data_IF_014992044405
#
_entry.id   IF_014992044405
#
_cell.length_a   1.000
_cell.length_b   1.000
_cell.length_c   1.000
_cell.angle_alpha   90.00
_cell.angle_beta   90.00
_cell.angle_gamma   90.00
#
_symmetry.space_group_name_H-M   'P 1'
#
loop_
_entity.id
_entity.type
_entity.pdbx_description
1 polymer ?
#
# COMPACT_ATOMS: atom_id res chain seq x y z
N UNK A 1 -15.28 -27.36 -11.34
CA UNK A 1 -14.78 -25.73 -11.40
C UNK A 1 -13.90 -25.64 -10.61
N UNK A 2 -13.44 -26.07 -9.43
CA UNK A 2 -12.21 -26.05 -8.30
C UNK A 2 -11.21 -26.33 -8.99
N UNK A 3 -10.66 -27.25 -9.89
CA UNK A 3 -9.23 -27.76 -10.76
C UNK A 3 -9.72 -26.74 -11.72
N UNK A 4 -10.83 -26.34 -12.64
CA UNK A 4 -10.21 -25.58 -13.54
C UNK A 4 -9.76 -24.14 -13.26
N UNK A 5 -10.32 -23.60 -12.41
CA UNK A 5 -9.96 -21.97 -11.43
C UNK A 5 -9.01 -22.46 -11.32
N UNK A 6 -8.54 -23.51 -10.57
CA UNK A 6 -6.85 -23.54 -10.03
C UNK A 6 -5.79 -23.63 -11.10
N UNK A 7 -6.07 -24.45 -12.34
CA UNK A 7 -5.55 -24.52 -13.55
C UNK A 7 -4.86 -22.83 -14.21
N UNK A 8 -5.98 -21.83 -14.00
CA UNK A 8 -6.29 -20.73 -14.95
C UNK A 8 -5.31 -19.83 -13.73
N UNK A 9 -5.08 -19.59 -12.21
CA UNK A 9 -5.06 -19.05 -11.54
C UNK A 9 -3.43 -19.43 -11.62
N UNK A 10 -3.07 -20.31 -11.53
CA UNK A 10 -1.81 -21.20 -11.43
C UNK A 10 -0.96 -20.38 -12.63
N UNK A 11 -1.54 -20.14 -13.78
CA UNK A 11 -1.28 -19.93 -14.84
C UNK A 11 -0.91 -18.11 -14.96
N UNK A 12 -1.86 -17.74 -14.15
CA UNK A 12 -1.67 -16.23 -13.53
C UNK A 12 -0.90 -16.13 -13.33
N UNK A 13 -0.44 -16.76 -12.31
CA UNK A 13 0.33 -16.70 -10.77
C UNK A 13 1.94 -17.42 -10.97
N UNK A 14 1.84 -18.15 -11.90
CA UNK A 14 3.18 -18.79 -11.99
C UNK A 14 4.66 -18.59 -11.49
N UNK A 15 4.66 -16.88 -11.82
CA UNK A 15 6.18 -16.48 -11.42
C UNK A 15 6.05 -15.86 -9.50
N UNK A 16 4.74 -15.45 -9.41
CA UNK A 16 4.70 -14.91 -8.03
C UNK A 16 4.21 -16.03 -6.59
N UNK A 17 3.20 -16.80 -7.20
CA UNK A 17 3.20 -17.85 -6.45
C UNK A 17 3.22 -19.14 -6.61
N UNK A 18 4.31 -20.13 -7.14
CA UNK A 18 3.73 -21.20 -7.79
C UNK A 18 3.32 -22.05 -6.85
N UNK A 19 3.23 -21.75 -5.74
CA UNK A 19 1.98 -23.36 -4.46
C UNK A 19 1.51 -23.19 -4.28
N UNK A 20 0.48 -22.08 -4.81
CA UNK A 20 -0.87 -21.92 -4.76
C UNK A 20 -1.60 -22.98 -5.09
N UNK A 21 -2.62 -23.81 -4.53
CA UNK A 21 -3.77 -24.96 -4.41
C UNK A 21 -4.78 -24.24 -4.29
N UNK A 22 -5.94 -24.84 -4.60
CA UNK A 22 -7.64 -24.43 -4.39
C UNK A 22 -8.28 -25.75 -4.32
N UNK A 23 -8.44 -26.25 -3.17
CA UNK A 23 -9.34 -27.19 -2.83
C UNK A 23 -10.65 -26.51 -2.42
N UNK A 24 -11.84 -27.58 -2.95
CA UNK A 24 -13.01 -28.25 -2.19
C UNK A 24 -13.40 -28.92 -1.46
N UNK A 25 -14.02 -28.66 -0.02
CA UNK A 25 -14.37 -29.82 1.10
C UNK A 25 -15.80 -29.57 1.17
N UNK A 26 -16.54 -30.83 1.17
CA UNK A 26 -18.10 -30.39 1.81
C UNK A 26 -17.84 -30.02 3.41
N UNK A 27 -18.45 -29.33 3.65
CA UNK A 27 -18.89 -28.67 4.98
C UNK A 27 -20.49 -28.95 4.97
N UNK A 28 -20.82 -28.81 6.56
CA UNK A 28 -22.12 -28.80 6.87
C UNK A 28 -22.97 -27.73 6.49
N UNK A 29 -24.27 -27.58 6.00
CA UNK A 29 -24.91 -26.33 6.32
C UNK A 29 -25.26 -25.66 6.95
N UNK A 30 -24.62 -24.39 6.85
CA UNK A 30 -25.05 -23.53 7.38
C UNK A 30 -26.45 -23.25 8.45
N UNK A 31 -26.64 -22.48 9.34
CA UNK A 31 -28.19 -22.75 9.67
C UNK A 31 -28.57 -21.31 9.27
N UNK A 32 -28.14 -20.49 8.90
CA UNK A 32 -28.69 -18.92 8.16
C UNK A 32 -27.96 -19.00 6.87
N UNK A 33 -27.94 -18.48 5.96
CA UNK A 33 -27.94 -17.83 4.60
C UNK A 33 -28.39 -16.58 4.47
N UNK A 34 -27.26 -16.10 3.28
CA UNK A 34 -27.76 -14.94 2.46
C UNK A 34 -29.03 -15.07 1.59
N UNK A 35 -30.17 -14.58 1.14
CA UNK A 35 -31.02 -14.91 0.07
C UNK A 35 -30.21 -14.85 -0.99
N UNK A 36 -31.03 -15.57 -2.22
CA UNK A 36 -30.95 -16.10 -3.24
C UNK A 36 -30.10 -14.26 -4.22
N UNK A 37 -31.10 -13.45 -3.90
CA UNK A 37 -30.78 -11.96 -4.36
C UNK A 37 -29.96 -11.02 -4.18
N UNK A 38 -29.53 -11.13 -2.55
CA UNK A 38 -28.47 -10.28 -1.96
C UNK A 38 -26.91 -10.87 -2.22
N UNK A 39 -27.27 -12.17 -2.35
CA UNK A 39 -26.01 -13.00 -3.13
C UNK A 39 -24.85 -12.72 -4.47
N UNK A 40 -26.55 -12.39 -4.99
CA UNK A 40 -26.04 -12.71 -6.56
C UNK A 40 -25.48 -10.88 -6.58
N UNK A 41 -26.36 -10.03 -6.06
CA UNK A 41 -25.81 -8.48 -6.08
C UNK A 41 -24.19 -8.30 -5.16
N UNK A 42 -23.81 -9.06 -4.37
CA UNK A 42 -22.78 -8.85 -3.62
C UNK A 42 -21.68 -9.63 -4.09
N UNK A 43 -22.09 -10.95 -4.91
CA UNK A 43 -21.36 -11.07 -5.81
C UNK A 43 -20.95 -10.92 -7.01
N UNK A 44 -21.70 -10.13 -7.88
CA UNK A 44 -21.43 -9.25 -8.52
C UNK A 44 -20.74 -7.99 -8.42
N UNK A 45 -21.00 -7.46 -7.24
CA UNK A 45 -20.17 -6.30 -6.71
C UNK A 45 -18.94 -6.47 -6.10
N UNK A 46 -18.65 -7.85 -5.73
CA UNK A 46 -16.98 -8.33 -5.68
C UNK A 46 -16.39 -8.56 -6.53
N UNK A 47 -17.32 -8.80 -7.48
CA UNK A 47 -16.53 -9.51 -8.82
C UNK A 47 -16.11 -8.22 -9.99
N UNK A 48 -16.86 -7.24 -9.24
CA UNK A 48 -16.46 -5.96 -10.03
C UNK A 48 -15.56 -4.76 -9.58
N UNK A 49 -15.19 -5.05 -7.86
CA UNK A 49 -14.69 -4.08 -7.17
C UNK A 49 -12.88 -4.98 -7.49
N UNK A 50 -12.30 -3.58 -8.42
CA UNK A 50 -10.91 -3.55 -9.07
C UNK A 50 -9.64 -4.02 -7.62
N UNK A 51 -8.71 -4.55 -7.80
CA UNK A 51 -8.12 -5.28 -6.96
C UNK A 51 -6.77 -5.06 -7.70
N UNK A 52 -5.19 -4.99 -7.10
CA UNK A 52 -3.89 -4.75 -7.21
C UNK A 52 -3.57 -3.01 -7.73
N UNK A 53 -2.64 -3.07 -8.15
CA UNK A 53 -2.05 -2.20 -9.36
C UNK A 53 -2.62 -1.13 -10.13
N UNK A 54 -3.09 0.17 -9.88
CA UNK A 54 -3.91 1.19 -10.94
C UNK A 54 -2.68 2.20 -11.36
N UNK A 55 -1.84 2.39 -10.88
CA UNK A 55 -0.87 3.26 -11.79
C UNK A 55 0.42 2.93 -11.09
N UNK A 56 1.74 2.93 -12.17
CA UNK A 56 3.07 3.29 -11.73
C UNK A 56 3.89 4.51 -12.20
N UNK A 57 4.92 4.96 -11.26
CA UNK A 57 5.13 6.46 -11.80
C UNK A 57 5.75 5.78 -13.26
N UNK A 58 5.70 7.07 -14.05
CA UNK A 58 6.77 7.68 -15.25
C UNK A 58 8.41 8.02 -14.81
N UNK A 59 8.13 8.30 -13.30
CA UNK A 59 9.44 9.45 -13.12
C UNK A 59 10.44 8.04 -12.37
N UNK A 60 10.02 7.09 -11.45
CA UNK A 60 10.72 6.21 -11.18
C UNK A 60 10.62 4.91 -11.61
N UNK A 61 11.26 3.66 -11.97
CA UNK A 61 10.83 2.73 -12.37
C UNK A 61 10.70 2.24 -11.30
N UNK A 62 9.61 0.82 -11.39
CA UNK A 62 8.69 0.15 -10.40
C UNK A 62 8.34 0.64 -9.33
N UNK A 63 8.18 1.90 -8.84
CA UNK A 63 7.43 2.71 -8.44
C UNK A 63 6.15 2.43 -8.40
N UNK A 64 5.70 1.93 -7.59
CA UNK A 64 3.77 2.03 -7.58
C UNK A 64 3.40 3.17 -6.90
N UNK A 65 2.54 3.78 -8.22
CA UNK A 65 2.34 5.40 -7.52
C UNK A 65 0.97 5.35 -7.12
N UNK A 66 -0.23 4.32 -7.13
CA UNK A 66 -1.90 3.94 -6.86
C UNK A 66 -1.95 2.50 -6.93
N UNK A 67 -2.67 2.14 -5.85
CA UNK A 67 -3.03 1.05 -5.63
C UNK A 67 -4.18 0.36 -5.12
N UNK A 68 -5.06 -0.15 -4.79
CA UNK A 68 -6.31 -0.79 -4.80
C UNK A 68 -6.05 -2.41 -4.10
N UNK A 69 -7.06 -2.74 -2.86
CA UNK A 69 -6.94 -4.00 -2.20
C UNK A 69 -8.34 -4.25 -1.42
N UNK A 70 -9.06 -5.49 -2.17
CA UNK A 70 -10.00 -5.85 -1.11
C UNK A 70 -9.67 -6.91 0.13
N UNK A 71 -9.23 -6.15 1.08
CA UNK A 71 -8.90 -6.72 2.32
C UNK A 71 -9.20 -7.56 2.81
N UNK A 72 -10.85 -7.56 3.13
CA UNK A 72 -11.73 -8.70 3.51
C UNK A 72 -12.93 -8.61 3.46
N UNK A 73 -14.07 -9.31 4.09
CA UNK A 73 -15.30 -9.48 3.84
C UNK A 73 -15.88 -10.10 4.99
N UNK A 74 -16.44 -9.48 5.66
CA UNK A 74 -16.92 -9.99 6.90
C UNK A 74 -18.39 -10.19 7.27
N UNK A 75 -19.26 -10.72 7.85
CA UNK A 75 -20.63 -10.57 8.32
C UNK A 75 -20.30 -10.11 9.95
N UNK A 76 -21.22 -8.80 9.88
CA UNK A 76 -21.42 -8.17 11.26
C UNK A 76 -22.51 -9.30 11.97
N UNK A 77 -22.86 -8.88 13.32
CA UNK A 77 -23.34 -9.24 13.91
C UNK A 77 -25.29 -9.06 14.01
N UNK A 78 -25.29 -8.20 13.36
CA UNK A 78 -26.55 -7.24 12.75
C UNK A 78 -27.12 -8.12 11.38
N UNK A 79 -26.04 -9.04 10.86
CA UNK A 79 -26.30 -9.49 9.41
C UNK A 79 -25.70 -8.99 8.40
N UNK A 80 -25.34 -7.84 8.60
CA UNK A 80 -24.60 -6.66 7.00
C UNK A 80 -23.45 -7.61 7.27
N UNK A 81 -23.11 -7.59 5.72
CA UNK A 81 -22.18 -7.99 5.05
C UNK A 81 -20.99 -6.48 4.98
N UNK A 82 -19.93 -6.43 5.57
CA UNK A 82 -18.96 -5.85 5.98
C UNK A 82 -17.71 -5.94 4.63
N UNK A 83 -17.43 -5.04 3.88
CA UNK A 83 -16.19 -4.99 3.01
C UNK A 83 -14.88 -4.12 3.73
N UNK A 84 -13.68 -4.67 3.89
CA UNK A 84 -13.09 -3.83 4.37
C UNK A 84 -12.17 -3.61 3.07
N UNK A 85 -11.74 -2.23 2.60
CA UNK A 85 -11.08 -1.86 1.18
C UNK A 85 -10.09 -0.73 1.35
N UNK A 86 -9.35 -1.12 0.80
CA UNK A 86 -8.10 -0.21 1.20
C UNK A 86 -7.61 0.39 -0.07
N UNK A 87 -7.39 1.63 -0.03
CA UNK A 87 -7.00 2.75 -1.56
C UNK A 87 -5.41 3.24 -0.60
N UNK A 88 -4.77 3.08 -1.90
CA UNK A 88 -3.15 3.79 -1.22
C UNK A 88 -2.58 3.97 -2.67
N UNK A 89 -2.31 5.72 -2.53
CA UNK A 89 -1.85 6.23 -3.78
C UNK A 89 -1.00 7.80 -3.08
N UNK A 90 0.08 8.10 -3.14
CA UNK A 90 1.47 9.06 -3.39
C UNK A 90 0.61 10.15 -4.06
N UNK A 91 -0.44 10.25 -4.64
CA UNK A 91 -1.38 11.35 -5.32
C UNK A 91 -2.75 11.21 -5.50
N UNK A 92 -3.35 12.51 -4.27
CA UNK A 92 -4.69 12.89 -4.42
C UNK A 92 -5.64 12.26 -5.56
N UNK A 93 -5.04 13.08 -6.56
CA UNK A 93 -6.05 12.63 -7.65
C UNK A 93 -6.80 10.98 -8.09
N UNK A 94 -5.51 10.38 -7.90
CA UNK A 94 -6.05 9.17 -7.83
C UNK A 94 -6.24 8.23 -6.73
N UNK A 95 -6.70 8.82 -5.37
CA UNK A 95 -7.01 8.55 -4.26
C UNK A 95 -8.91 8.95 -4.47
N UNK A 96 -8.92 9.97 -5.00
CA UNK A 96 -10.22 11.01 -5.31
C UNK A 96 -11.13 9.80 -6.23
N UNK A 97 -10.25 9.81 -7.24
CA UNK A 97 -11.07 8.76 -8.36
C UNK A 97 -11.26 7.71 -8.34
N UNK A 98 -10.61 6.78 -7.28
CA UNK A 98 -10.71 5.42 -6.75
C UNK A 98 -11.39 5.69 -5.67
N UNK A 99 -11.64 6.40 -4.98
CA UNK A 99 -12.68 6.90 -3.99
C UNK A 99 -14.15 6.77 -4.72
N UNK A 100 -14.06 7.90 -6.00
CA UNK A 100 -15.61 8.13 -6.28
C UNK A 100 -15.93 6.79 -7.29
N UNK A 101 -15.09 5.98 -7.67
CA UNK A 101 -15.54 4.49 -8.41
C UNK A 101 -15.71 3.40 -6.89
N UNK A 102 -15.49 3.45 -6.67
CA UNK A 102 -16.21 2.73 -5.54
C UNK A 102 -17.25 3.21 -4.80
N UNK A 103 -17.31 4.21 -4.43
CA UNK A 103 -19.09 4.93 -3.85
C UNK A 103 -19.90 4.49 -5.13
N UNK A 104 -19.74 4.67 -6.44
CA UNK A 104 -20.27 4.72 -7.31
C UNK A 104 -20.83 3.46 -7.71
N UNK A 105 -20.00 2.39 -7.47
CA UNK A 105 -20.20 1.01 -7.28
C UNK A 105 -21.02 0.71 -6.38
N UNK A 106 -20.48 1.00 -4.88
CA UNK A 106 -21.62 0.63 -3.81
C UNK A 106 -23.10 1.39 -3.91
N UNK A 107 -23.54 2.29 -4.69
CA UNK A 107 -24.95 3.10 -5.11
C UNK A 107 -25.68 1.86 -5.79
N UNK A 108 -24.72 1.10 -7.01
CA UNK A 108 -24.83 0.66 -7.88
C UNK A 108 -25.98 -0.42 -7.47
N UNK A 109 -25.33 -1.15 -6.41
CA UNK A 109 -25.26 -2.51 -5.73
C UNK A 109 -25.86 -1.97 -4.19
N UNK A 110 -26.97 -1.01 -4.39
CA UNK A 110 -27.68 -0.54 -2.59
C UNK A 110 -26.19 -0.94 -1.67
N UNK A 111 -25.25 -0.53 -1.26
CA UNK A 111 -24.07 -0.74 -0.57
C UNK A 111 -23.97 0.92 -0.11
N UNK A 112 -23.31 0.56 1.20
CA UNK A 112 -22.94 2.26 1.37
C UNK A 112 -21.56 2.02 1.90
N UNK A 113 -21.06 3.43 0.94
CA UNK A 113 -19.31 3.58 1.12
C UNK A 113 -19.12 4.61 2.55
N UNK A 114 -18.55 4.22 3.43
CA UNK A 114 -17.59 4.73 4.72
C UNK A 114 -15.83 5.04 4.12
N UNK A 115 -15.85 5.98 4.27
CA UNK A 115 -14.36 6.39 3.98
C UNK A 115 -13.85 7.33 5.09
N UNK A 116 -12.80 6.21 5.53
CA UNK A 116 -12.32 6.76 6.86
C UNK A 116 -10.35 7.45 6.01
N UNK A 117 -10.57 8.28 7.14
CA UNK A 117 -9.47 9.07 7.13
C UNK A 117 -7.92 8.40 7.12
N UNK A 118 -6.98 8.46 5.91
CA UNK A 118 -5.84 7.82 5.75
C UNK A 118 -4.81 8.25 6.37
N UNK A 119 -3.48 8.06 5.94
CA UNK A 119 -2.57 8.85 5.96
C UNK A 119 -2.59 9.97 4.93
N UNK A 120 -2.11 11.26 4.81
CA UNK A 120 -1.98 11.99 3.92
C UNK A 120 -0.91 11.97 2.83
N UNK A 121 -1.21 12.00 1.28
CA UNK A 121 0.10 11.64 0.33
C UNK A 121 1.05 12.50 0.30
N UNK A 122 2.18 11.92 -0.14
CA UNK A 122 3.68 12.39 0.14
C UNK A 122 3.79 12.09 -1.17
N UNK A 123 4.06 13.03 -2.58
CA UNK A 123 4.54 13.16 -3.33
C UNK A 123 5.96 13.17 -4.07
N UNK A 124 6.52 12.29 -4.81
CA UNK A 124 7.91 12.16 -5.17
C UNK A 124 7.84 13.75 -5.25
N UNK A 125 9.02 14.34 -5.20
CA UNK A 125 9.72 15.98 -5.61
C UNK A 125 10.86 15.15 -6.78
N UNK A 126 11.05 16.18 -8.21
CA UNK A 126 11.92 15.47 -8.65
C UNK A 126 13.30 16.18 -8.14
N UNK A 127 13.11 17.48 -7.81
CA UNK A 127 14.51 18.60 -7.01
C UNK A 127 13.62 18.42 -5.40
N UNK A 128 15.00 18.05 -4.68
CA UNK A 128 14.89 18.12 -3.69
C UNK A 128 16.45 18.41 -2.99
N UNK A 129 16.52 19.33 -2.05
CA UNK A 129 18.28 20.30 -1.68
C UNK A 129 18.35 19.15 -0.67
N UNK A 130 17.36 18.71 0.19
CA UNK A 130 17.76 17.29 1.19
C UNK A 130 18.23 16.54 0.88
N UNK A 131 17.50 16.05 0.05
CA UNK A 131 17.84 14.41 -0.63
C UNK A 131 19.32 14.78 -1.52
N UNK A 132 19.93 15.73 -2.26
CA UNK A 132 20.63 15.91 -2.31
C UNK A 132 21.70 16.02 -1.50
N UNK A 133 21.79 16.68 -0.55
CA UNK A 133 22.67 16.80 0.33
C UNK A 133 22.62 14.97 1.38
N UNK A 134 21.65 14.14 1.55
CA UNK A 134 21.75 13.21 1.67
C UNK A 134 22.47 12.20 1.14
N UNK A 135 22.48 12.51 0.16
CA UNK A 135 23.33 11.83 -1.12
C UNK A 135 24.74 12.00 -1.22
N UNK A 136 25.09 13.23 -1.07
CA UNK A 136 26.65 13.89 -0.49
C UNK A 136 27.40 13.37 0.33
N UNK A 137 26.57 12.92 1.33
CA UNK A 137 26.71 12.85 2.82
C UNK A 137 27.19 11.11 2.95
N UNK A 138 26.07 10.74 2.15
CA UNK A 138 25.88 8.90 1.93
C UNK A 138 27.53 8.20 1.11
N UNK A 139 27.50 8.95 0.35
CA UNK A 139 28.77 9.19 -0.77
C UNK A 139 30.08 9.38 0.26
N UNK A 140 30.35 10.73 1.08
CA UNK A 140 31.36 11.08 1.50
C UNK A 140 31.78 9.56 2.56
N UNK A 141 30.87 9.57 3.41
CA UNK A 141 30.92 8.38 4.83
C UNK A 141 31.21 7.04 4.22
N UNK A 142 30.36 6.76 3.23
CA UNK A 142 30.37 5.35 2.78
C UNK A 142 31.36 4.66 1.13
N UNK A 143 31.39 5.96 0.78
CA UNK A 143 32.11 5.82 -0.89
C UNK A 143 30.95 4.86 -1.80
N UNK A 144 29.79 4.56 -1.48
CA UNK A 144 28.86 4.10 -2.27
C UNK A 144 27.92 5.63 -2.75
N UNK A 145 26.88 5.15 -3.84
CA UNK A 145 25.82 5.92 -4.52
C UNK A 145 24.60 5.78 -3.08
N UNK A 146 23.82 6.84 -2.57
CA UNK A 146 22.64 6.46 -2.36
C UNK A 146 21.60 5.97 -3.25
N UNK A 147 20.91 4.76 -2.75
CA UNK A 147 19.85 4.45 -3.43
C UNK A 147 18.44 5.44 -2.81
N UNK A 148 17.91 5.82 -4.00
CA UNK A 148 16.49 6.55 -4.06
C UNK A 148 15.52 6.29 -3.95
N UNK A 149 14.72 6.18 -3.38
CA UNK A 149 13.39 5.51 -3.26
C UNK A 149 12.04 5.67 -2.70
N UNK A 150 11.10 5.56 -3.46
CA UNK A 150 9.84 6.03 -2.75
C UNK A 150 8.53 5.00 -2.85
N UNK A 151 7.57 5.24 -2.23
CA UNK A 151 6.04 4.31 -1.98
C UNK A 151 5.41 5.11 -2.40
N UNK A 152 4.12 4.39 -2.61
CA UNK A 152 3.07 4.90 -1.69
C UNK A 152 2.43 4.62 -0.71
N UNK A 153 3.09 3.94 0.39
CA UNK A 153 2.64 3.49 1.51
C UNK A 153 2.24 4.79 2.08
N UNK A 154 1.73 4.89 3.28
CA UNK A 154 1.41 5.79 3.92
C UNK A 154 2.63 6.15 5.49
N UNK A 155 3.38 7.58 5.29
CA UNK A 155 4.60 7.63 5.64
C UNK A 155 4.12 9.01 6.74
N UNK A 156 4.75 9.68 7.67
CA UNK A 156 4.73 10.62 8.39
C UNK A 156 5.02 11.75 7.85
N UNK A 157 5.72 11.77 6.69
CA UNK A 157 6.05 12.58 5.66
C UNK A 157 4.96 13.69 5.11
N UNK A 158 3.84 12.93 4.76
CA UNK A 158 2.65 12.75 4.40
C UNK A 158 1.89 14.26 5.33
N UNK A 159 1.89 13.95 6.68
CA UNK A 159 1.36 14.51 7.46
C UNK A 159 1.97 15.58 8.31
N UNK A 160 3.42 15.93 7.54
CA UNK A 160 4.07 17.10 7.97
C UNK A 160 3.80 18.27 6.34
N UNK A 161 4.22 17.29 5.15
CA UNK A 161 3.29 18.50 3.85
C UNK A 161 1.80 18.57 4.41
N UNK A 162 1.23 17.78 4.28
CA UNK A 162 -0.19 18.45 4.45
C UNK A 162 -0.22 20.16 5.54
N UNK A 163 0.35 20.06 6.65
CA UNK A 163 0.50 20.91 7.44
C UNK A 163 1.29 22.47 6.99
N UNK A 164 2.75 21.76 6.51
CA UNK A 164 4.05 22.46 6.19
C UNK A 164 3.59 22.68 4.63
N UNK A 165 2.96 23.32 3.04
CA UNK A 165 3.40 23.19 1.68
C UNK A 165 4.75 23.54 1.40
N UNK A 166 5.33 22.99 1.00
CA UNK A 166 6.54 22.91 0.66
C UNK A 166 7.91 22.37 1.39
N UNK A 167 7.61 21.91 2.62
CA UNK A 167 8.91 21.54 2.85
C UNK A 167 9.48 20.40 2.35
N UNK A 168 10.91 20.96 2.23
CA UNK A 168 11.66 19.59 1.76
C UNK A 168 11.87 18.53 2.65
N UNK A 169 11.53 17.16 2.33
CA UNK A 169 11.24 16.15 3.17
C UNK A 169 12.31 14.73 2.51
N UNK A 170 12.62 14.21 3.43
CA UNK A 170 13.43 12.61 2.99
C UNK A 170 13.05 11.94 4.27
N UNK A 171 12.86 10.83 3.84
CA UNK A 171 12.83 9.37 4.79
C UNK A 171 14.11 8.65 4.52
N UNK A 172 14.57 8.80 5.82
CA UNK A 172 15.76 7.78 6.21
C UNK A 172 15.38 6.57 6.99
N UNK A 173 16.40 6.12 6.59
CA UNK A 173 15.98 4.44 8.20
C UNK A 173 16.82 3.48 8.43
N UNK A 174 16.73 2.28 9.25
CA UNK A 174 17.89 1.63 9.93
C UNK A 174 17.60 0.18 8.99
N UNK A 175 18.22 -0.81 8.51
CA UNK A 175 18.20 -1.87 8.53
C UNK A 175 17.22 -2.40 9.04
N UNK A 176 16.38 -3.02 9.31
CA UNK A 176 15.59 -3.70 10.17
C UNK A 176 14.82 -5.02 8.99
N UNK A 177 14.31 -6.45 9.58
CA UNK A 177 13.80 -7.22 9.61
C UNK A 177 12.46 -7.91 10.37
N UNK A 178 11.75 -8.48 9.28
CA UNK A 178 10.15 -9.09 9.99
C UNK A 178 9.31 -7.62 10.32
N UNK A 179 9.97 -6.46 9.45
CA UNK A 179 8.59 -5.26 10.33
C UNK A 179 7.31 -5.80 10.61
N UNK A 180 6.41 -5.19 11.36
CA UNK A 180 5.21 -5.53 11.17
C UNK A 180 5.07 -6.76 12.06
N UNK A 181 5.94 -7.74 12.27
CA UNK A 181 5.67 -9.08 12.96
C UNK A 181 6.26 -9.11 14.75
N UNK A 182 6.18 -10.00 15.44
CA UNK A 182 7.01 -10.25 16.46
C UNK A 182 8.05 -10.57 16.56
N UNK A 183 8.49 -10.64 15.37
CA UNK A 183 9.85 -11.29 15.09
C UNK A 183 11.08 -9.99 14.64
N UNK A 184 10.34 -8.46 14.44
CA UNK A 184 10.94 -7.64 14.04
C UNK A 184 12.24 -7.47 15.02
N UNK A 185 13.04 -6.90 13.99
CA UNK A 185 15.00 -6.96 14.67
C UNK A 185 15.23 -5.25 13.59
N UNK A 186 16.04 -5.02 14.91
CA UNK A 186 16.69 -3.96 14.06
C UNK A 186 18.63 -3.67 14.28
N UNK A 187 19.20 -3.50 13.25
CA UNK A 187 20.55 -3.48 13.02
C UNK A 187 21.16 -2.17 13.77
N UNK A 188 21.68 -2.93 14.96
CA UNK A 188 22.36 -1.61 15.73
C UNK A 188 23.20 -1.10 14.60
N UNK A 189 24.16 -1.74 14.01
CA UNK A 189 25.26 -1.14 13.15
C UNK A 189 24.80 -0.18 12.69
N UNK A 190 23.48 -0.54 11.73
CA UNK A 190 23.01 0.27 10.56
C UNK A 190 22.54 1.50 11.49
N UNK A 191 21.77 1.23 12.67
CA UNK A 191 21.51 2.87 13.46
C UNK A 191 22.76 3.71 13.63
N UNK A 192 23.79 3.12 14.39
CA UNK A 192 24.81 4.03 14.03
C UNK A 192 24.99 5.05 12.90
N UNK A 193 25.27 3.86 11.72
CA UNK A 193 25.34 4.51 10.15
C UNK A 193 24.57 5.70 10.07
N UNK A 194 23.16 5.93 10.57
CA UNK A 194 22.71 6.64 10.47
C UNK A 194 22.13 7.90 10.89
N UNK A 195 22.90 7.53 12.04
CA UNK A 195 23.36 8.72 12.99
C UNK A 195 24.08 9.47 12.71
N UNK A 196 25.31 8.61 12.30
CA UNK A 196 26.55 9.55 11.41
C UNK A 196 26.09 10.71 10.34
N UNK A 197 25.24 9.73 9.53
CA UNK A 197 24.59 10.34 8.26
C UNK A 197 24.08 11.64 8.69
N UNK A 198 23.13 11.95 9.42
CA UNK A 198 22.42 12.81 9.93
C UNK A 198 23.44 14.09 10.55
N UNK A 199 24.29 13.68 11.09
CA UNK A 199 25.26 14.17 11.89
C UNK A 199 25.46 14.98 10.71
N UNK A 200 26.18 14.15 9.55
CA UNK A 200 26.93 14.87 8.47
C UNK A 200 26.27 15.67 7.74
N UNK A 201 25.10 15.69 7.43
CA UNK A 201 24.09 16.46 6.35
C UNK A 201 24.11 17.97 7.34
N UNK A 202 23.66 17.84 8.86
CA UNK A 202 23.41 19.03 9.82
C UNK A 202 25.11 19.93 9.45
N UNK A 203 26.05 19.22 9.69
CA UNK A 203 27.43 20.06 9.55
C UNK A 203 27.14 20.63 8.46
N UNK A 204 26.47 19.90 7.32
CA UNK A 204 26.71 20.31 5.42
C UNK A 204 25.67 21.64 5.67
N UNK A 205 24.21 22.04 6.35
CA UNK A 205 23.45 22.55 6.55
C UNK A 205 24.02 24.17 6.86
N UNK A 206 25.46 23.79 8.02
CA UNK A 206 25.75 24.98 8.82
C UNK A 206 26.97 25.45 7.74
N UNK A 207 27.81 25.08 6.87
CA UNK A 207 28.62 25.53 5.47
C UNK A 207 28.29 26.27 4.82
#
# INVERSE_FOLDING_TARGET
>A
IAAEVEKKVKSELEFSDPGLTITLEPAAAPAEMICDEDSDAFLKMLYLMPAGLVAKSMALEGLTVASQNLAAVKTQEDGRLYILYSLRSSVNSFLDDMGEKIDLLCHVFGAEAIFRPGFPTWEYTAKSELRDMLAKAYKELTGKEMKVEATHGGLEGGAFLSKMPGLDIAAIGCEATGAHTPQEQLDLNSYKRMVDLVARVLEMMCE
#
